data_IF_353062461937
#
_entry.id   IF_353062461937
#
_cell.length_a   1.000
_cell.length_b   1.000
_cell.length_c   1.000
_cell.angle_alpha   90.00
_cell.angle_beta   90.00
_cell.angle_gamma   90.00
#
_symmetry.space_group_name_H-M   'P 1'
#
loop_
_entity.id
_entity.type
_entity.pdbx_description
1 polymer ?
#
# COMPACT_ATOMS: atom_id res chain seq x y z
N UNK A 1 -1.14 -14.01 8.65
CA UNK A 1 -1.78 -14.10 10.11
C UNK A 1 -2.99 -14.73 9.96
N UNK A 2 -3.57 -15.07 8.95
CA UNK A 2 -5.05 -15.51 8.79
C UNK A 2 -4.95 -16.94 8.50
N UNK A 3 -4.14 -17.25 7.80
CA UNK A 3 -4.10 -19.26 8.31
C UNK A 3 -4.20 -20.31 9.31
N UNK A 4 -3.20 -19.18 10.40
CA UNK A 4 -2.65 -19.29 11.70
C UNK A 4 -4.25 -19.57 12.23
N UNK A 5 -4.90 -18.64 12.22
CA UNK A 5 -6.24 -18.99 13.15
C UNK A 5 -7.45 -19.33 12.68
N UNK A 6 -7.18 -20.34 11.35
CA UNK A 6 -8.26 -21.05 10.37
C UNK A 6 -9.02 -21.77 11.61
N UNK A 7 -7.59 -22.70 11.99
CA UNK A 7 -8.38 -23.78 13.06
C UNK A 7 -9.03 -23.41 14.20
N UNK A 8 -8.83 -22.60 14.40
CA UNK A 8 -9.32 -21.92 15.43
C UNK A 8 -10.58 -21.02 15.77
N UNK A 9 -10.88 -20.80 14.12
CA UNK A 9 -12.24 -19.81 13.23
C UNK A 9 -13.33 -20.88 13.53
N UNK A 10 -12.71 -22.13 13.00
CA UNK A 10 -13.81 -23.07 12.32
C UNK A 10 -13.76 -23.89 13.81
N UNK A 11 -13.65 -23.62 15.08
CA UNK A 11 -13.96 -24.26 15.93
C UNK A 11 -13.69 -26.01 16.97
N UNK A 12 -12.72 -26.09 15.15
CA UNK A 12 -12.14 -27.86 15.33
C UNK A 12 -10.76 -28.21 16.82
N UNK A 13 -10.84 -27.04 17.50
CA UNK A 13 -10.15 -27.13 18.77
C UNK A 13 -11.27 -27.30 20.21
N UNK A 14 -10.41 -28.34 21.59
CA UNK A 14 -11.37 -27.98 22.45
C UNK A 14 -11.67 -26.67 22.77
N UNK A 15 -13.09 -26.58 23.20
CA UNK A 15 -12.93 -25.42 23.88
C UNK A 15 -13.46 -23.99 22.64
N UNK A 16 -13.52 -24.82 21.65
CA UNK A 16 -13.77 -23.99 20.46
C UNK A 16 -14.79 -22.80 20.07
N UNK A 17 -15.86 -23.45 20.88
CA UNK A 17 -17.41 -22.85 20.95
C UNK A 17 -17.45 -21.09 21.61
N UNK A 18 -16.39 -20.70 22.26
CA UNK A 18 -16.05 -19.61 22.80
C UNK A 18 -15.26 -18.74 21.45
N UNK A 19 -13.80 -19.45 21.26
CA UNK A 19 -12.93 -18.87 20.71
C UNK A 19 -13.13 -18.82 18.99
N UNK A 20 -14.18 -19.39 18.28
CA UNK A 20 -14.27 -19.91 17.28
C UNK A 20 -15.07 -18.26 16.82
N UNK A 21 -15.86 -17.70 17.07
CA UNK A 21 -16.84 -16.16 17.49
C UNK A 21 -15.35 -15.02 17.02
N UNK A 22 -14.54 -15.55 18.22
CA UNK A 22 -13.09 -14.15 17.88
C UNK A 22 -12.46 -14.72 16.47
N UNK A 23 -12.09 -15.59 16.50
CA UNK A 23 -11.57 -16.33 15.03
C UNK A 23 -11.83 -15.40 13.97
N UNK A 24 -12.97 -15.62 13.66
CA UNK A 24 -14.00 -15.27 12.46
C UNK A 24 -13.88 -13.40 12.70
N UNK A 25 -14.57 -12.79 13.62
CA UNK A 25 -14.36 -11.59 13.53
C UNK A 25 -12.72 -11.10 13.01
N UNK A 26 -11.92 -11.44 13.60
CA UNK A 26 -10.31 -11.18 13.15
C UNK A 26 -9.94 -11.02 12.17
N UNK A 27 -10.09 -12.75 11.50
CA UNK A 27 -10.44 -13.04 10.12
C UNK A 27 -10.70 -11.66 8.82
N UNK A 28 -12.00 -11.57 9.55
CA UNK A 28 -13.05 -10.56 8.57
C UNK A 28 -12.48 -9.27 8.95
N UNK A 29 -12.11 -9.20 10.08
CA UNK A 29 -11.26 -7.45 10.12
C UNK A 29 -10.00 -7.41 9.40
N UNK A 30 -9.09 -8.38 9.29
CA UNK A 30 -7.79 -8.92 8.98
C UNK A 30 -8.24 -8.41 7.11
N UNK A 31 -9.03 -9.04 6.46
CA UNK A 31 -9.20 -8.57 5.26
C UNK A 31 -10.39 -7.70 4.81
N UNK A 32 -11.15 -6.99 5.69
CA UNK A 32 -11.16 -5.67 5.22
C UNK A 32 -10.21 -4.21 5.73
N UNK A 33 -9.18 -4.94 6.26
CA UNK A 33 -7.61 -3.82 6.57
C UNK A 33 -7.21 -3.77 5.31
N UNK A 34 -6.61 -4.93 4.87
CA UNK A 34 -5.74 -5.29 4.14
C UNK A 34 -6.32 -4.79 2.62
N UNK A 35 -8.11 -4.78 2.39
CA UNK A 35 -8.57 -4.14 1.01
C UNK A 35 -8.21 -2.52 1.51
N UNK A 36 -8.78 -2.19 2.49
CA UNK A 36 -9.21 -0.63 3.17
C UNK A 36 -7.28 -0.19 2.93
N UNK A 37 -6.50 -0.63 3.46
CA UNK A 37 -5.05 -0.07 3.19
C UNK A 37 -4.47 -0.17 1.30
N UNK A 38 -4.95 -0.62 0.80
CA UNK A 38 -5.33 -0.42 -0.75
C UNK A 38 -5.62 0.01 -1.16
N UNK A 39 -7.19 0.28 -1.17
CA UNK A 39 -7.88 0.89 -1.79
C UNK A 39 -7.93 2.54 -1.27
N UNK A 40 -8.79 2.14 0.24
CA UNK A 40 -9.05 3.87 1.12
C UNK A 40 -7.73 4.78 1.70
N UNK A 41 -6.28 3.57 1.85
CA UNK A 41 -5.45 5.05 1.88
C UNK A 41 -5.31 5.42 0.74
N UNK A 42 -4.77 4.82 0.01
CA UNK A 42 -3.92 5.65 -1.09
C UNK A 42 -4.68 6.74 -1.98
N UNK A 43 -6.63 6.03 -1.86
CA UNK A 43 -7.59 7.11 -2.37
C UNK A 43 -7.40 8.39 -1.33
N UNK A 44 -7.41 8.26 -0.26
CA UNK A 44 -7.18 9.44 0.87
C UNK A 44 -6.34 10.06 0.97
N UNK A 45 -4.74 9.23 0.44
CA UNK A 45 -3.62 10.20 0.33
C UNK A 45 -4.36 11.17 -1.18
N UNK A 46 -4.31 10.53 -1.97
CA UNK A 46 -4.39 10.86 -3.36
C UNK A 46 -5.68 12.55 -3.42
N UNK A 47 -6.71 11.93 -2.34
CA UNK A 47 -7.68 13.70 -1.78
C UNK A 47 -7.36 14.31 -1.23
N UNK A 48 -6.54 14.03 -0.33
CA UNK A 48 -5.47 15.33 0.74
C UNK A 48 -4.34 15.96 -0.36
N UNK A 49 -3.83 14.96 -1.21
CA UNK A 49 -2.84 15.69 -2.28
C UNK A 49 -3.62 16.88 -2.73
N UNK A 50 -3.71 18.48 -2.46
CA UNK A 50 -3.84 19.30 -3.23
C UNK A 50 -3.29 19.79 -3.95
N UNK A 51 -2.69 19.24 -5.19
CA UNK A 51 -1.69 19.86 -6.21
C UNK A 51 -0.47 19.10 -6.39
N UNK A 52 -0.07 17.94 -5.53
CA UNK A 52 0.81 17.54 -6.18
C UNK A 52 0.67 16.81 -7.26
N UNK A 53 1.46 17.55 -8.40
CA UNK A 53 2.12 17.47 -9.48
C UNK A 53 2.71 16.19 -9.13
N UNK A 54 2.49 15.49 -10.20
CA UNK A 54 3.49 14.17 -10.50
C UNK A 54 4.88 14.28 -10.64
N UNK A 55 5.68 15.06 -10.17
CA UNK A 55 6.94 15.27 -10.30
C UNK A 55 8.09 13.68 -10.92
N UNK A 56 8.41 14.31 -11.92
CA UNK A 56 9.44 13.31 -12.06
C UNK A 56 10.44 13.00 -11.61
N UNK A 57 10.49 11.37 -11.02
CA UNK A 57 10.97 11.08 -9.33
C UNK A 57 12.75 10.53 -10.35
N UNK A 58 12.42 10.98 -11.55
CA UNK A 58 14.14 10.86 -12.35
C UNK A 58 15.15 11.65 -11.50
N UNK A 59 16.80 10.71 -11.29
CA UNK A 59 17.70 11.33 -10.55
C UNK A 59 18.72 11.49 -11.59
N UNK A 60 17.61 11.50 -12.98
CA UNK A 60 18.87 12.18 -14.09
C UNK A 60 18.81 13.27 -14.35
N UNK A 61 20.23 13.93 -14.21
CA UNK A 61 20.49 15.22 -14.72
C UNK A 61 20.19 15.88 -16.01
N UNK A 62 20.70 14.49 -17.00
CA UNK A 62 20.40 14.64 -18.63
C UNK A 62 18.54 14.85 -18.72
N UNK A 63 17.91 14.46 -17.80
CA UNK A 63 16.36 14.11 -18.02
C UNK A 63 16.05 15.72 -18.25
N UNK A 64 15.30 16.61 -19.11
CA UNK A 64 14.60 17.41 -19.37
C UNK A 64 13.36 17.24 -18.59
N UNK A 65 12.83 16.31 -18.17
CA UNK A 65 11.51 16.18 -17.33
C UNK A 65 11.81 16.42 -16.08
N UNK A 66 12.94 15.93 -15.28
CA UNK A 66 13.58 15.88 -14.27
C UNK A 66 13.41 17.44 -13.18
N UNK A 67 13.44 17.24 -12.05
CA UNK A 67 13.81 18.49 -11.54
C UNK A 67 15.12 18.75 -11.86
N UNK A 68 16.12 17.42 -11.75
CA UNK A 68 17.57 18.14 -11.38
C UNK A 68 17.94 18.33 -12.60
N UNK A 69 16.99 18.96 -13.85
CA UNK A 69 18.14 18.76 -15.28
C UNK A 69 19.14 20.07 -15.14
N UNK A 70 20.51 19.19 -15.70
CA UNK A 70 21.48 20.23 -15.79
C UNK A 70 21.88 20.07 -17.23
N UNK A 71 21.94 21.05 -17.99
CA UNK A 71 21.95 20.77 -19.29
C UNK A 71 23.69 20.43 -19.38
N UNK A 72 23.91 19.87 -19.86
CA UNK A 72 25.26 18.89 -19.85
C UNK A 72 26.28 19.40 -21.11
N UNK A 73 27.26 20.47 -20.99
CA UNK A 73 28.20 20.87 -22.19
C UNK A 73 28.61 19.81 -23.06
N UNK A 74 28.39 18.63 -23.00
CA UNK A 74 28.64 17.25 -24.44
C UNK A 74 27.87 17.09 -24.91
N UNK A 75 26.73 17.64 -25.04
CA UNK A 75 25.52 17.16 -25.62
C UNK A 75 25.17 18.47 -27.01
N UNK A 76 26.07 20.10 -26.43
CA UNK A 76 25.43 20.73 -27.31
C UNK A 76 26.12 20.30 -29.07
N UNK A 77 26.28 20.16 -29.86
CA UNK A 77 26.90 19.92 -31.47
C UNK A 77 27.23 21.78 -31.75
N UNK A 78 28.12 21.76 -31.92
CA UNK A 78 29.14 23.15 -32.23
C UNK A 78 28.08 23.80 -33.79
#
# INVERSE_FOLDING_TARGET
MIVGMLPMALGIMAGGEQVAPLGQAVIGGLLFATLSSLLILPAIYASLEEGGAIRSPSLDPDDPMSVHYEPSPVTVPN
#
